data_IF_992092489494
#
_entry.id   IF_992092489494
#
_cell.length_a   1.000
_cell.length_b   1.000
_cell.length_c   1.000
_cell.angle_alpha   90.00
_cell.angle_beta   90.00
_cell.angle_gamma   90.00
#
_symmetry.space_group_name_H-M   'P 1'
#
loop_
_entity.id
_entity.type
_entity.pdbx_description
1 polymer ?
#
# COMPACT_ATOMS: atom_id res chain seq x y z
N UNK A 1 11.71 17.43 -2.78
CA UNK A 1 11.94 16.34 -4.26
C UNK A 1 13.32 16.43 -4.20
N UNK A 2 13.78 14.67 -4.48
CA UNK A 2 15.27 14.56 -4.41
C UNK A 2 15.68 14.81 -5.91
N UNK A 3 16.61 14.85 -5.73
CA UNK A 3 17.45 15.03 -7.33
C UNK A 3 18.00 13.70 -7.76
N UNK A 4 18.60 13.59 -9.36
CA UNK A 4 18.49 12.53 -9.98
C UNK A 4 19.82 11.90 -9.32
N UNK A 5 20.20 12.74 -9.04
CA UNK A 5 22.02 12.29 -8.39
C UNK A 5 21.46 11.81 -7.17
N UNK A 6 20.78 12.28 -6.14
CA UNK A 6 20.63 11.69 -4.87
C UNK A 6 20.06 10.37 -5.18
N UNK A 7 19.06 10.50 -6.16
CA UNK A 7 18.47 8.66 -6.18
C UNK A 7 19.19 8.06 -6.62
N UNK A 8 20.26 8.23 -7.21
CA UNK A 8 21.59 7.22 -7.76
C UNK A 8 22.17 7.01 -6.16
N UNK A 9 22.26 7.87 -5.74
CA UNK A 9 23.37 7.57 -4.76
C UNK A 9 22.38 6.74 -3.70
N UNK A 10 21.30 6.79 -3.05
CA UNK A 10 20.31 6.48 -2.53
C UNK A 10 20.52 4.70 -3.13
N UNK A 11 20.45 4.18 -3.49
CA UNK A 11 20.09 3.58 -5.00
C UNK A 11 21.55 2.66 -5.01
N UNK A 12 22.63 3.44 -4.80
CA UNK A 12 23.96 3.09 -4.64
C UNK A 12 24.16 2.41 -3.00
N UNK A 13 23.91 2.86 -2.11
CA UNK A 13 23.58 2.20 -0.84
C UNK A 13 22.76 1.04 -0.62
N UNK A 14 21.77 0.82 -1.34
CA UNK A 14 21.14 -0.62 -0.97
C UNK A 14 19.63 -0.05 -1.49
N UNK A 15 19.04 1.03 -1.51
CA UNK A 15 18.08 1.28 -1.90
C UNK A 15 17.28 0.57 -2.73
N UNK A 16 15.86 0.15 -2.67
CA UNK A 16 15.46 -0.17 -3.71
C UNK A 16 14.25 0.60 -4.75
N UNK A 17 14.25 1.15 -5.88
CA UNK A 17 13.84 2.46 -6.14
C UNK A 17 12.39 1.69 -7.09
N UNK A 18 10.74 1.70 -6.41
CA UNK A 18 9.90 1.26 -6.89
C UNK A 18 8.69 2.10 -7.24
N UNK A 19 7.61 1.21 -8.20
CA UNK A 19 6.44 2.60 -8.53
C UNK A 19 5.55 3.09 -7.47
N UNK A 20 5.20 3.75 -8.08
CA UNK A 20 4.49 5.08 -7.54
C UNK A 20 3.34 5.73 -8.08
N UNK A 21 2.95 5.63 -9.68
CA UNK A 21 2.50 6.31 -10.65
C UNK A 21 3.79 7.49 -10.81
N UNK A 22 3.45 8.24 -11.97
CA UNK A 22 4.31 9.03 -12.81
C UNK A 22 3.92 10.41 -11.82
N UNK A 23 2.58 10.91 -12.26
CA UNK A 23 1.89 12.19 -11.80
C UNK A 23 1.59 12.11 -10.03
N UNK A 24 1.34 11.41 -9.32
CA UNK A 24 0.62 10.63 -7.95
C UNK A 24 -0.63 10.66 -8.29
N UNK A 25 -1.27 10.65 -9.56
CA UNK A 25 -2.30 10.22 -10.33
C UNK A 25 -3.13 8.51 -9.56
N UNK A 26 -4.16 8.04 -9.79
CA UNK A 26 -4.56 7.06 -9.88
C UNK A 26 -5.97 6.40 -10.48
N UNK A 27 -5.67 6.51 -11.97
CA UNK A 27 -6.85 6.94 -12.93
C UNK A 27 -8.12 5.27 -12.72
N UNK A 28 -8.42 5.01 -11.41
CA UNK A 28 -9.35 3.66 -11.52
C UNK A 28 -9.98 2.87 -12.59
N UNK A 29 -10.46 4.58 -13.11
CA UNK A 29 -11.69 4.21 -14.40
C UNK A 29 -11.08 3.38 -15.67
N UNK A 30 -9.94 3.55 -15.85
CA UNK A 30 -8.95 3.50 -17.03
C UNK A 30 -8.08 2.99 -16.77
N UNK A 31 -7.87 1.53 -17.78
CA UNK A 31 -6.77 0.98 -17.73
C UNK A 31 -5.68 1.93 -18.52
N UNK A 32 -5.99 1.80 -19.78
CA UNK A 32 -5.30 3.00 -20.72
C UNK A 32 -4.01 4.12 -19.56
N UNK A 33 -5.31 4.81 -18.91
CA UNK A 33 -4.27 5.84 -18.44
C UNK A 33 -3.60 5.43 -16.98
N UNK A 34 -4.36 4.40 -16.55
CA UNK A 34 -3.59 3.58 -15.46
C UNK A 34 -1.92 2.79 -16.11
N UNK A 35 -2.75 2.45 -16.95
CA UNK A 35 -1.37 1.95 -17.63
C UNK A 35 0.13 3.04 -18.51
N UNK A 36 -0.55 3.91 -18.40
CA UNK A 36 0.14 4.98 -18.80
C UNK A 36 1.03 6.06 -17.51
N UNK A 37 0.51 5.78 -16.47
CA UNK A 37 0.93 6.24 -15.20
C UNK A 37 2.32 5.51 -14.76
N UNK A 38 1.80 3.89 -14.77
CA UNK A 38 2.88 2.65 -14.35
C UNK A 38 3.92 3.15 -15.06
N UNK A 39 3.76 3.19 -16.13
CA UNK A 39 4.68 2.92 -17.94
C UNK A 39 5.65 3.83 -17.85
N UNK A 40 5.36 5.43 -17.59
CA UNK A 40 6.12 6.50 -17.97
C UNK A 40 6.90 6.73 -16.16
N UNK A 41 6.39 6.61 -15.09
CA UNK A 41 7.39 6.25 -13.94
C UNK A 41 7.92 5.06 -13.95
N UNK A 42 7.57 3.62 -14.70
CA UNK A 42 8.52 2.78 -14.92
C UNK A 42 10.00 3.00 -15.65
N UNK A 43 9.78 3.97 -16.73
CA UNK A 43 11.23 4.00 -17.92
C UNK A 43 11.72 5.14 -16.66
N UNK A 44 10.68 6.38 -16.17
CA UNK A 44 12.14 7.01 -15.41
C UNK A 44 12.68 6.36 -14.41
N UNK A 45 12.75 5.51 -13.79
CA UNK A 45 12.54 4.61 -12.84
C UNK A 45 14.59 3.71 -13.46
N UNK A 46 14.04 3.01 -14.64
CA UNK A 46 14.90 2.60 -15.43
C UNK A 46 15.84 3.12 -16.00
N UNK A 47 15.43 4.65 -16.59
CA UNK A 47 16.62 5.44 -17.16
C UNK A 47 17.52 5.55 -16.00
N UNK A 48 17.25 6.43 -14.44
CA UNK A 48 17.37 6.58 -13.90
C UNK A 48 18.51 5.76 -13.10
N UNK A 49 18.04 4.55 -12.89
CA UNK A 49 19.34 3.71 -12.15
C UNK A 49 19.20 2.40 -12.28
N UNK A 50 18.76 1.50 -13.49
CA UNK A 50 18.38 0.84 -14.03
C UNK A 50 17.43 -0.17 -13.46
N UNK A 51 17.32 -1.38 -13.94
CA UNK A 51 16.62 -2.19 -13.26
C UNK A 51 15.18 -2.50 -13.69
N UNK A 52 13.99 -3.38 -13.43
CA UNK A 52 12.67 -3.08 -13.95
C UNK A 52 11.86 -3.16 -12.53
N UNK A 53 11.64 -2.26 -12.12
CA UNK A 53 10.64 -1.87 -10.88
C UNK A 53 9.20 -2.93 -10.69
N UNK A 54 8.84 -3.29 -9.93
CA UNK A 54 8.38 -4.42 -10.00
C UNK A 54 7.29 -4.69 -8.74
N UNK A 55 7.45 -3.68 -7.81
CA UNK A 55 6.31 -3.47 -6.64
C UNK A 55 6.01 -1.81 -6.61
N UNK A 56 4.42 -1.99 -6.61
CA UNK A 56 3.68 -0.53 -6.07
C UNK A 56 3.63 -0.53 -5.08
N UNK A 57 3.59 1.32 -4.65
CA UNK A 57 2.80 1.62 -4.06
C UNK A 57 1.73 2.50 -4.12
N UNK A 58 0.51 2.35 -3.83
CA UNK A 58 -0.72 3.14 -4.12
C UNK A 58 -0.37 4.57 -3.58
N UNK A 59 -0.46 5.28 -4.45
CA UNK A 59 -0.65 7.17 -4.23
C UNK A 59 -1.88 7.12 -3.14
N UNK A 60 -1.44 8.11 -2.17
CA UNK A 60 -2.38 8.45 -0.96
C UNK A 60 -3.21 6.90 -0.19
N UNK A 61 -2.84 5.72 -1.04
CA UNK A 61 -3.58 4.56 -0.17
C UNK A 61 -4.41 4.30 -1.48
N UNK A 62 -5.10 5.25 -2.46
CA UNK A 62 -6.14 4.79 -3.20
C UNK A 62 -6.17 4.03 -4.16
N UNK A 63 -7.31 2.71 -4.39
CA UNK A 63 -7.13 1.45 -4.92
C UNK A 63 -8.80 1.08 -5.30
N UNK A 64 -8.91 0.52 -5.88
CA UNK A 64 -10.15 -0.54 -6.04
C UNK A 64 -9.20 -2.26 -6.72
N UNK A 65 -10.23 -2.94 -6.64
CA UNK A 65 -10.49 -4.36 -6.86
C UNK A 65 -9.67 -4.27 -8.59
N UNK A 66 -10.35 -3.24 -9.54
CA UNK A 66 -9.67 -3.40 -10.96
C UNK A 66 -8.17 -3.07 -11.01
N UNK A 67 -7.64 -2.05 -10.00
CA UNK A 67 -6.53 -1.82 -10.39
C UNK A 67 -5.89 -3.00 -9.90
N UNK A 68 -6.19 -4.22 -9.02
CA UNK A 68 -5.19 -5.35 -9.20
C UNK A 68 -4.80 -5.91 -10.31
N UNK A 69 -5.93 -5.99 -10.94
CA UNK A 69 -6.03 -6.80 -12.65
C UNK A 69 -5.17 -6.15 -13.38
N UNK A 70 -5.34 -4.74 -13.59
CA UNK A 70 -4.39 -3.51 -13.89
C UNK A 70 -2.55 -3.75 -13.72
N UNK A 71 -2.55 -3.95 -12.20
CA UNK A 71 -1.20 -4.11 -12.14
C UNK A 71 -0.50 -5.38 -12.19
N UNK A 72 -1.37 -6.51 -12.01
CA UNK A 72 -1.07 -8.11 -12.48
C UNK A 72 -0.24 -7.86 -14.15
N UNK A 73 -1.40 -7.68 -15.04
CA UNK A 73 -1.27 -7.24 -16.61
C UNK A 73 -0.04 -6.15 -16.73
N UNK A 74 0.42 -5.25 -15.60
CA UNK A 74 1.81 -4.70 -16.35
C UNK A 74 3.19 -4.87 -15.64
N UNK A 75 2.70 -6.35 -15.19
CA UNK A 75 3.88 -7.06 -14.62
C UNK A 75 4.51 -6.93 -13.38
N UNK A 76 3.86 -5.92 -12.40
CA UNK A 76 3.61 -5.90 -10.41
C UNK A 76 3.26 -7.00 -10.21
N UNK A 77 4.32 -7.49 -9.09
CA UNK A 77 4.19 -8.63 -8.25
C UNK A 77 3.73 -8.16 -6.69
N UNK A 78 3.71 -7.31 -6.52
CA UNK A 78 2.78 -6.51 -5.16
C UNK A 78 2.52 -5.46 -5.14
N UNK A 79 1.58 -4.92 -4.60
CA UNK A 79 1.35 -3.06 -3.82
C UNK A 79 0.93 -3.61 -2.55
N UNK A 80 1.65 -1.94 -2.08
CA UNK A 80 1.31 -1.63 -0.89
C UNK A 80 0.51 -0.71 -0.61
N UNK A 81 -0.58 -0.58 0.40
CA UNK A 81 -1.63 0.31 0.85
C UNK A 81 -1.07 0.87 2.00
N UNK A 82 -1.89 2.35 2.10
CA UNK A 82 -1.77 3.08 3.56
C UNK A 82 -2.76 2.27 4.84
N UNK A 83 -3.13 1.15 4.62
CA UNK A 83 -3.86 0.50 6.04
C UNK A 83 -2.75 -0.17 6.92
N UNK A 84 -2.77 0.26 7.90
CA UNK A 84 -2.13 -0.41 8.94
C UNK A 84 -2.66 -1.87 9.06
N UNK A 85 -0.90 -2.43 9.05
CA UNK A 85 -1.15 -4.37 9.77
C UNK A 85 0.11 -4.66 9.19
N UNK A 86 -0.05 -6.20 9.46
CA UNK A 86 1.31 -7.24 8.97
C UNK A 86 0.71 -8.12 7.98
N UNK A 87 1.77 -8.70 7.21
CA UNK A 87 1.25 -9.44 6.18
C UNK A 87 1.66 -10.77 6.42
N UNK A 88 1.00 -11.60 5.81
CA UNK A 88 1.05 -13.21 6.36
C UNK A 88 1.07 -13.55 4.82
N UNK A 89 1.12 -15.09 5.11
CA UNK A 89 1.04 -16.11 3.56
C UNK A 89 -0.23 -16.57 3.21
N UNK A 90 -1.19 -15.35 3.65
CA UNK A 90 -2.68 -15.61 3.16
C UNK A 90 -3.20 -13.67 2.51
N UNK A 91 -2.27 -13.13 2.83
CA UNK A 91 -2.20 -11.80 2.60
C UNK A 91 -2.11 -11.62 0.80
N UNK A 92 -3.14 -10.79 0.54
CA UNK A 92 -3.41 -10.41 -1.05
C UNK A 92 -2.16 -10.10 -1.64
N UNK A 93 -1.36 -9.94 -2.40
CA UNK A 93 -0.02 -9.55 -3.19
C UNK A 93 -0.42 -8.32 -3.50
N UNK A 94 -1.45 -7.72 -4.12
CA UNK A 94 -1.91 -6.47 -4.64
C UNK A 94 -2.24 -5.23 -3.97
N UNK A 95 -2.57 -6.41 -2.08
CA UNK A 95 -3.24 -5.01 -0.87
C UNK A 95 -2.49 -5.43 0.27
N UNK A 96 -0.90 -5.39 -0.01
CA UNK A 96 0.01 -5.59 1.39
C UNK A 96 -0.29 -4.13 2.22
N UNK A 97 -0.78 -4.04 3.83
CA UNK A 97 -0.94 -3.74 4.67
C UNK A 97 0.52 -2.75 4.97
N UNK A 98 0.86 -1.48 5.19
CA UNK A 98 2.30 -1.53 6.06
C UNK A 98 1.70 -0.04 6.99
N UNK A 99 3.03 -0.18 7.97
CA UNK A 99 2.68 0.57 8.94
C UNK A 99 3.53 2.06 8.23
N UNK A 100 2.50 3.25 8.12
CA UNK A 100 3.12 4.86 7.85
C UNK A 100 3.83 5.44 9.15
N UNK A 101 5.38 6.03 8.55
CA UNK A 101 5.65 6.58 9.51
C UNK A 101 5.08 8.49 9.52
N UNK A 102 5.17 9.12 10.25
CA UNK A 102 4.96 10.33 9.71
C UNK A 102 5.51 11.35 11.34
N UNK A 103 6.06 12.80 11.61
CA UNK A 103 6.57 13.54 12.08
C UNK A 103 5.73 13.76 13.23
N UNK A 104 4.46 13.67 12.86
CA UNK A 104 2.93 14.03 14.15
C UNK A 104 2.86 12.62 14.60
N UNK A 105 3.42 11.52 13.93
CA UNK A 105 3.40 10.26 14.89
C UNK A 105 4.38 10.18 16.39
N UNK A 106 3.47 10.16 17.16
CA UNK A 106 4.30 9.68 18.43
C UNK A 106 4.80 8.70 18.40
N UNK A 107 6.46 8.71 18.57
CA UNK A 107 7.51 7.50 18.96
C UNK A 107 6.19 6.20 19.50
N UNK A 108 5.56 6.24 20.49
CA UNK A 108 5.02 5.33 21.38
C UNK A 108 3.98 4.92 20.57
N UNK A 109 2.98 5.38 20.01
CA UNK A 109 2.23 4.94 18.62
C UNK A 109 3.13 4.03 17.58
N UNK A 110 3.68 4.65 17.27
CA UNK A 110 4.81 3.36 16.36
C UNK A 110 5.22 2.30 16.74
N UNK A 111 5.64 2.16 17.73
CA UNK A 111 6.43 1.21 18.46
C UNK A 111 5.18 0.22 19.18
N UNK A 112 4.18 1.36 19.26
CA UNK A 112 2.54 -0.10 19.53
C UNK A 112 1.88 -0.69 18.43
N UNK A 113 2.24 0.44 16.99
CA UNK A 113 2.04 -0.42 16.04
C UNK A 113 2.90 -1.89 15.63
N UNK A 114 4.10 -1.60 15.50
CA UNK A 114 5.02 -2.80 14.95
C UNK A 114 5.54 -3.47 15.95
N UNK A 115 4.85 -3.13 17.36
CA UNK A 115 4.86 -4.26 18.34
C UNK A 115 3.32 -5.63 18.42
N UNK A 116 2.59 -4.89 17.46
CA UNK A 116 1.40 -5.88 17.08
C UNK A 116 0.56 -5.43 18.22
N UNK A 117 0.68 -4.59 19.41
CA UNK A 117 -0.06 -4.27 19.99
C UNK A 117 -2.14 -3.34 19.49
N UNK A 118 -1.83 -2.74 18.87
CA UNK A 118 -2.44 -2.07 18.44
C UNK A 118 -3.30 -2.76 16.79
N UNK A 119 -2.73 -3.57 16.46
CA UNK A 119 -3.03 -4.76 15.50
C UNK A 119 -4.29 -5.77 16.69
N UNK A 120 -3.71 -5.94 17.70
CA UNK A 120 -4.48 -6.69 18.81
C UNK A 120 -5.59 -6.09 19.30
N UNK A 121 -5.89 -5.03 20.10
CA UNK A 121 -6.86 -4.06 19.20
C UNK A 121 -7.75 -3.75 19.15
N UNK A 122 -7.58 -3.66 17.56
CA UNK A 122 -8.37 -3.59 16.41
C UNK A 122 -9.44 -4.69 16.21
N UNK A 123 -8.38 -6.37 16.33
CA UNK A 123 -8.52 -7.40 16.01
C UNK A 123 -10.29 -7.43 17.43
N UNK A 124 -9.82 -7.42 18.60
CA UNK A 124 -10.72 -7.39 19.27
C UNK A 124 -12.08 -6.37 19.48
N UNK A 125 -11.61 -5.09 19.57
CA UNK A 125 -12.49 -4.19 19.15
C UNK A 125 -13.43 -4.86 17.79
N UNK A 126 -13.03 -5.26 16.46
CA UNK A 126 -13.84 -5.82 15.55
C UNK A 126 -14.91 -7.10 16.55
N UNK A 127 -14.48 -7.83 16.99
CA UNK A 127 -14.85 -9.03 17.77
C UNK A 127 -16.35 -8.76 18.94
N UNK A 128 -16.16 -7.66 19.30
CA UNK A 128 -16.82 -7.00 20.56
C UNK A 128 -17.93 -6.05 19.44
N UNK A 129 -17.74 -5.55 18.79
CA UNK A 129 -18.92 -5.01 18.14
C UNK A 129 -19.47 -5.61 17.26
N UNK A 130 -18.53 -6.35 16.23
CA UNK A 130 -19.55 -7.55 15.90
C UNK A 130 -20.82 -8.31 16.23
N UNK A 131 -20.72 -8.73 18.22
CA UNK A 131 -21.63 -9.38 19.01
C UNK A 131 -22.26 -8.48 19.29
N UNK A 132 -22.34 -7.43 19.56
CA UNK A 132 -23.65 -6.19 19.81
C UNK A 132 -24.44 -6.29 18.21
N UNK A 133 -24.13 -5.90 17.19
CA UNK A 133 -24.73 -5.79 16.12
C UNK A 133 -25.36 -7.22 15.39
N UNK A 134 -25.02 -8.33 16.31
CA UNK A 134 -25.09 -9.87 16.01
C UNK A 134 -26.60 -9.73 17.06
N UNK A 135 -26.45 -9.44 18.49
CA UNK A 135 -27.64 -9.25 19.29
C UNK A 135 -28.44 -8.58 18.76
N UNK A 136 -28.51 -7.69 18.41
CA UNK A 136 -29.22 -6.58 18.11
C UNK A 136 -30.37 -6.96 17.01
N UNK A 137 -29.88 -8.02 16.07
CA UNK A 137 -31.09 -8.10 14.73
C UNK A 137 -31.52 -9.65 15.34
N UNK A 138 -31.26 -10.19 16.56
CA UNK A 138 -32.25 -11.43 17.31
C UNK A 138 -33.20 -11.22 18.14
N UNK A 139 -32.85 -9.56 18.21
CA UNK A 139 -34.02 -9.33 18.94
C UNK A 139 -35.16 -8.10 18.66
N UNK A 140 -35.00 -8.33 17.40
CA UNK A 140 -36.17 -7.74 16.15
C UNK A 140 -36.74 -9.01 15.57
N UNK A 141 -36.67 -10.01 16.01
CA UNK A 141 -37.54 -11.18 15.28
C UNK A 141 -38.41 -11.92 16.08
N UNK A 142 -38.60 -11.02 17.19
CA UNK A 142 -39.53 -11.53 18.50
C UNK A 142 -41.14 -10.81 18.52
#
# INVERSE_FOLDING_TARGET
LMSVEQVKEIKAMGADIQLHTHTHDTPLDSYALFAEEINVNRDHIVDIVGGNPEHHCYPSGVYNESSFGYLQQLGVKTATTCYPGFCDEHSNPMELPRFLDAENIPQIIFEAEVSGVLELLRKLRKMTVGRIRGNQLSTNLQ
#
